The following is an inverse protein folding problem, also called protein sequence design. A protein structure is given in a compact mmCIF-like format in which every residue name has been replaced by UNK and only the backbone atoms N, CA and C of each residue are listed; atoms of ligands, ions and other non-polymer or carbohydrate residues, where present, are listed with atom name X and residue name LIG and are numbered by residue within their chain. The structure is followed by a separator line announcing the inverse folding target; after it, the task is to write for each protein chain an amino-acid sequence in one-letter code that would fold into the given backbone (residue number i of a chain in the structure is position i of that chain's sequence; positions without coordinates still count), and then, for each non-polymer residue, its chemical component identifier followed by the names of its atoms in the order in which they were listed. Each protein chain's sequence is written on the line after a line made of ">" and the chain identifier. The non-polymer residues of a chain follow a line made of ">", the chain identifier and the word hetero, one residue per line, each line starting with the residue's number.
data_IF_571478949733
#
_entry.id   IF_571478949733
#
_cell.length_a   1.000
_cell.length_b   1.000
_cell.length_c   1.000
_cell.angle_alpha   90.00
_cell.angle_beta   90.00
_cell.angle_gamma   90.00
#
_symmetry.space_group_name_H-M   'P 1'
#
loop_
_entity.id
_entity.type
_entity.pdbx_description
1 polymer ?
#
# COMPACT_ATOMS: atom_id res chain seq x y z
N UNK A 1 3.60 39.28 -3.68
CA UNK A 1 2.70 39.09 -4.37
C UNK A 1 2.13 37.23 -4.63
N UNK A 2 0.56 37.25 -4.11
CA UNK A 2 -0.25 35.69 -3.93
C UNK A 2 -0.13 35.54 -5.12
N UNK A 3 0.42 34.52 -5.88
CA UNK A 3 -0.18 33.75 -6.71
C UNK A 3 -1.10 33.11 -6.88
N UNK A 4 -2.36 33.41 -7.77
CA UNK A 4 -3.38 32.49 -7.98
C UNK A 4 -3.12 31.31 -8.61
N UNK A 5 -4.15 30.51 -7.49
CA UNK A 5 -4.00 28.62 -8.30
C UNK A 5 -4.96 29.18 -9.50
N UNK A 6 -4.33 28.88 -10.58
CA UNK A 6 -5.55 29.02 -11.99
C UNK A 6 -5.32 27.07 -11.96
N UNK A 7 -6.73 26.99 -12.19
CA UNK A 7 -7.25 25.29 -12.54
C UNK A 7 -7.16 25.22 -13.86
N UNK A 8 -6.15 23.83 -13.91
CA UNK A 8 -5.98 23.49 -15.59
C UNK A 8 -6.99 22.49 -15.53
N UNK A 9 -7.92 22.49 -17.49
CA UNK A 9 -9.00 20.94 -17.35
C UNK A 9 -7.24 20.06 -17.94
N UNK A 10 -7.62 19.43 -17.29
CA UNK A 10 -6.45 18.22 -16.97
C UNK A 10 -7.87 16.92 -17.00
N UNK A 11 -7.68 16.07 -18.29
CA UNK A 11 -8.53 14.64 -17.77
C UNK A 11 -7.39 13.95 -17.35
N UNK A 12 -7.23 13.47 -15.72
CA UNK A 12 -5.79 12.29 -15.82
C UNK A 12 -6.92 11.20 -15.59
N UNK A 13 -6.85 10.44 -15.94
CA UNK A 13 -7.62 8.97 -15.00
C UNK A 13 -7.59 9.06 -13.89
N UNK A 14 -8.46 8.62 -13.20
CA UNK A 14 -8.25 7.97 -11.59
C UNK A 14 -8.18 6.25 -11.79
N UNK A 15 -6.24 6.32 -11.47
CA UNK A 15 -6.15 4.73 -11.31
C UNK A 15 -6.15 4.60 -9.65
N UNK A 16 -6.76 3.27 -9.66
CA UNK A 16 -5.85 3.02 -8.10
C UNK A 16 -4.34 2.66 -8.10
N UNK A 17 -3.79 3.22 -7.27
CA UNK A 17 -2.61 3.13 -6.71
C UNK A 17 -1.86 1.90 -6.41
N UNK A 18 -2.57 0.42 -6.39
CA UNK A 18 -2.01 -0.41 -5.41
C UNK A 18 -1.01 -1.36 -6.02
N UNK A 19 0.08 -0.98 -6.53
CA UNK A 19 0.90 -1.74 -6.53
C UNK A 19 2.38 -1.42 -5.68
N UNK A 20 3.51 -2.18 -5.76
CA UNK A 20 4.42 -2.13 -4.72
C UNK A 20 5.42 -0.50 -4.82
N UNK A 21 5.27 0.01 -6.04
CA UNK A 21 5.91 1.18 -5.92
C UNK A 21 5.11 2.25 -5.03
N UNK A 22 3.48 1.79 -4.82
CA UNK A 22 2.71 3.01 -4.31
C UNK A 22 2.51 2.51 -2.52
N UNK A 23 2.79 1.71 -2.26
CA UNK A 23 2.98 1.42 -1.27
C UNK A 23 4.42 2.19 -0.46
N UNK A 24 4.26 2.81 0.54
CA UNK A 24 5.45 3.77 1.61
C UNK A 24 5.59 2.53 2.81
N UNK A 25 6.66 2.35 2.52
CA UNK A 25 7.32 0.84 3.72
C UNK A 25 7.93 2.35 4.69
N UNK A 26 7.20 2.12 6.19
CA UNK A 26 7.85 2.68 7.36
C UNK A 26 7.73 1.74 8.15
N UNK A 27 8.42 2.57 9.40
CA UNK A 27 8.63 1.51 10.33
C UNK A 27 7.30 1.01 11.53
N UNK A 28 6.30 1.71 11.01
CA UNK A 28 4.93 1.33 11.50
C UNK A 28 4.34 -0.15 10.63
N UNK A 29 4.87 -0.35 9.51
CA UNK A 29 4.25 -1.41 7.99
C UNK A 29 5.49 -2.64 8.10
N UNK A 30 6.53 -2.07 8.52
CA UNK A 30 7.70 -2.57 8.17
C UNK A 30 8.06 -4.53 8.61
N UNK A 31 7.41 -4.78 9.87
CA UNK A 31 7.59 -5.81 10.19
C UNK A 31 6.48 -6.89 9.81
N UNK A 32 4.97 -6.14 9.11
CA UNK A 32 3.92 -6.88 8.13
C UNK A 32 4.38 -7.34 6.75
N UNK A 33 5.21 -5.74 6.22
CA UNK A 33 5.93 -6.31 4.72
C UNK A 33 6.63 -7.24 4.69
N UNK A 34 7.65 -7.69 5.70
CA UNK A 34 8.80 -8.52 5.77
C UNK A 34 8.11 -9.68 5.94
N UNK A 35 7.55 -10.35 6.80
CA UNK A 35 6.58 -11.26 6.79
C UNK A 35 5.72 -11.53 5.63
N UNK A 36 5.08 -10.65 5.08
CA UNK A 36 4.30 -10.91 4.05
C UNK A 36 5.47 -11.14 3.12
N UNK A 37 6.68 -10.60 2.55
CA UNK A 37 7.56 -11.29 1.53
C UNK A 37 8.38 -12.75 2.00
N UNK A 38 8.01 -13.05 3.37
CA UNK A 38 8.98 -14.50 3.79
C UNK A 38 7.94 -15.59 3.58
N UNK A 39 6.54 -15.80 2.84
CA UNK A 39 5.60 -16.66 2.62
C UNK A 39 6.34 -18.25 2.80
N UNK A 40 7.59 -18.33 2.59
CA UNK A 40 7.63 -19.83 2.65
C UNK A 40 7.30 -20.09 4.28
N UNK A 41 7.83 -19.67 4.84
CA UNK A 41 8.34 -19.43 6.28
C UNK A 41 6.80 -19.26 7.15
N UNK A 42 5.83 -19.16 6.73
CA UNK A 42 4.52 -19.20 7.32
C UNK A 42 4.73 -20.09 8.15
N UNK A 43 3.68 -20.45 9.17
CA UNK A 43 2.84 -21.65 9.77
C UNK A 43 2.12 -21.79 8.78
N UNK A 44 2.01 -23.23 9.16
CA UNK A 44 1.27 -24.03 7.70
C UNK A 44 0.80 -22.98 6.40
N UNK A 45 1.67 -22.55 5.79
CA UNK A 45 1.84 -21.58 4.64
C UNK A 45 0.06 -20.44 4.66
N UNK A 46 0.09 -19.97 5.98
CA UNK A 46 -0.92 -19.24 6.56
C UNK A 46 -0.36 -17.69 7.14
N UNK A 47 -1.05 -17.09 7.15
CA UNK A 47 -0.71 -15.24 7.36
C UNK A 47 -2.16 -14.95 7.63
N UNK A 48 -2.54 -14.17 8.84
CA UNK A 48 -3.50 -13.29 9.68
C UNK A 48 -2.64 -11.70 9.74
N UNK A 49 -3.36 -11.28 8.46
CA UNK A 49 -2.51 -9.74 8.57
C UNK A 49 -3.82 -8.63 9.32
N UNK A 50 -3.66 -8.25 10.45
CA UNK A 50 -4.16 -7.75 11.49
C UNK A 50 -4.25 -5.97 11.62
N UNK A 51 -5.23 -5.19 12.03
CA UNK A 51 -4.99 -3.99 12.23
C UNK A 51 -6.18 -3.10 12.26
N UNK A 52 -6.27 -1.83 12.57
CA UNK A 52 -7.36 -0.97 12.53
C UNK A 52 -7.47 -0.37 10.97
N UNK A 53 -9.01 -0.07 11.28
CA UNK A 53 -9.44 0.29 9.54
C UNK A 53 -8.56 1.66 9.14
N UNK A 54 -7.93 1.48 7.45
CA UNK A 54 -6.89 2.48 7.22
C UNK A 54 -6.13 2.10 7.29
N UNK A 55 -5.45 1.53 8.16
CA UNK A 55 -3.80 0.90 8.51
C UNK A 55 -3.58 0.07 7.13
N UNK A 56 -3.70 0.26 5.96
CA UNK A 56 -3.11 -0.25 4.75
C UNK A 56 -3.06 -2.18 4.33
N UNK A 57 -3.62 -2.29 5.10
CA UNK A 57 -4.01 -4.01 5.24
C UNK A 57 -4.37 -4.24 3.85
N UNK A 58 -4.95 -3.90 2.75
CA UNK A 58 -5.73 -4.28 1.79
C UNK A 58 -4.43 -3.78 0.72
N UNK A 59 -4.09 -2.38 1.15
CA UNK A 59 -2.97 -2.18 0.01
C UNK A 59 -1.87 -3.29 0.15
N UNK A 60 -1.10 -3.52 1.24
CA UNK A 60 -0.20 -4.62 2.16
C UNK A 60 -0.83 -5.95 0.81
N UNK A 61 -1.28 -6.31 0.86
CA UNK A 61 -1.69 -7.75 0.87
C UNK A 61 -2.22 -7.13 -1.09
N UNK A 62 -2.44 -6.28 -2.05
CA UNK A 62 -2.11 -6.02 -3.10
C UNK A 62 -0.61 -6.17 -3.47
N UNK A 63 0.12 -5.75 -2.78
CA UNK A 63 1.28 -5.71 -3.14
C UNK A 63 1.77 -7.37 -3.36
N UNK A 64 1.54 -8.37 -2.97
CA UNK A 64 1.63 -9.54 -3.02
C UNK A 64 1.16 -10.32 -3.92
N UNK A 65 -0.15 -9.78 -4.45
CA UNK A 65 -0.75 -10.81 -5.42
C UNK A 65 -0.24 -11.17 -6.72
N UNK A 66 1.41 -10.71 -7.49
CA UNK A 66 1.10 -10.58 -8.73
C UNK A 66 1.66 -11.98 -8.95
#
# INVERSE_FOLDING_TARGET
>A
MSGAQVPLALVLPRRRAMGRADFIETQANAEAAALMAAWRLWPERRLALCGPEGSGKTHLAHVFMA
#
